data_IF_006092594480
#
_entry.id   IF_006092594480
#
_cell.length_a   1.000
_cell.length_b   1.000
_cell.length_c   1.000
_cell.angle_alpha   90.00
_cell.angle_beta   90.00
_cell.angle_gamma   90.00
#
_symmetry.space_group_name_H-M   'P 1'
#
loop_
_entity.id
_entity.type
_entity.pdbx_description
1 polymer ?
#
# COMPACT_ATOMS: atom_id res chain seq x y z
N UNK A 1 15.52 2.77 -11.14
CA UNK A 1 15.35 2.25 -9.55
C UNK A 1 15.03 0.64 -10.00
N UNK A 2 15.83 0.22 -8.96
CA UNK A 2 15.55 -1.49 -8.82
C UNK A 2 13.42 -1.75 -8.73
N UNK A 3 13.29 -3.34 -8.99
CA UNK A 3 12.09 -3.56 -8.95
C UNK A 3 12.29 -3.73 -7.46
N UNK A 4 10.50 -3.54 -7.08
CA UNK A 4 10.38 -3.61 -5.71
C UNK A 4 9.87 -5.08 -5.18
N UNK A 5 10.52 -5.80 -4.72
CA UNK A 5 10.42 -7.31 -4.33
C UNK A 5 9.55 -7.81 -3.48
N UNK A 6 8.63 -8.35 -3.41
CA UNK A 6 8.08 -9.03 -2.19
C UNK A 6 8.74 -10.14 -1.74
N UNK A 7 8.88 -10.28 -0.25
CA UNK A 7 9.36 -11.55 0.55
C UNK A 7 8.44 -12.18 1.37
N UNK A 8 8.80 -13.54 1.72
CA UNK A 8 8.02 -14.11 2.57
C UNK A 8 7.80 -14.04 3.69
N UNK A 9 9.19 -12.89 4.39
CA UNK A 9 9.49 -12.47 5.61
C UNK A 9 8.18 -11.16 6.33
N UNK A 10 7.85 -10.76 5.20
CA UNK A 10 6.43 -10.13 5.02
C UNK A 10 5.19 -10.61 4.99
N UNK A 11 4.88 -12.15 5.14
CA UNK A 11 3.84 -12.52 5.35
C UNK A 11 2.78 -12.88 6.52
N UNK A 12 1.81 -12.42 6.58
CA UNK A 12 0.56 -12.38 7.51
C UNK A 12 0.15 -13.62 8.07
N UNK A 13 0.62 -14.62 7.09
CA UNK A 13 -0.22 -16.06 7.40
C UNK A 13 -1.53 -16.03 7.43
N UNK A 14 -2.11 -14.91 6.45
CA UNK A 14 -3.60 -14.75 6.16
C UNK A 14 -3.50 -14.39 4.38
N UNK A 15 -3.33 -15.55 3.71
CA UNK A 15 -3.30 -15.42 2.19
C UNK A 15 -3.43 -14.40 1.40
N UNK A 16 -5.19 -14.05 1.72
CA UNK A 16 -5.87 -13.18 1.08
C UNK A 16 -5.01 -11.88 1.34
N UNK A 17 -4.52 -11.39 1.88
CA UNK A 17 -3.43 -10.52 3.36
C UNK A 17 -2.56 -10.49 2.04
N UNK A 18 -1.83 -11.65 2.07
CA UNK A 18 -0.73 -11.66 1.77
C UNK A 18 -0.92 -11.42 -0.13
N UNK A 19 -1.85 -12.09 -0.42
CA UNK A 19 -1.83 -11.57 -2.50
C UNK A 19 -2.23 -10.34 -2.29
N UNK A 20 -2.84 -9.69 -1.35
CA UNK A 20 -3.15 -8.00 -1.64
C UNK A 20 -2.16 -7.34 -1.20
N UNK A 21 -1.30 -7.23 -0.81
CA UNK A 21 0.40 -6.96 -0.58
C UNK A 21 0.85 -7.07 -1.80
N UNK A 22 0.97 -8.51 -2.50
CA UNK A 22 1.94 -8.91 -3.49
C UNK A 22 1.03 -7.49 -4.64
N UNK A 23 -0.01 -7.39 -4.62
CA UNK A 23 -0.69 -6.55 -5.62
C UNK A 23 -0.51 -5.65 -5.72
N UNK A 24 -0.86 -4.55 -4.31
CA UNK A 24 0.49 -3.30 -4.20
C UNK A 24 1.44 -3.17 -4.32
N UNK A 25 2.46 -4.07 -4.50
CA UNK A 25 3.72 -3.94 -4.62
C UNK A 25 3.79 -4.05 -6.19
N UNK A 26 3.06 -4.95 -7.16
CA UNK A 26 2.84 -4.70 -8.36
C UNK A 26 2.49 -3.34 -8.60
N UNK A 27 1.73 -2.68 -8.58
CA UNK A 27 1.10 -1.43 -8.90
C UNK A 27 2.52 -0.20 -8.68
N UNK A 28 3.19 -0.85 -7.32
CA UNK A 28 4.33 0.33 -7.55
C UNK A 28 4.97 0.16 -8.50
N UNK A 29 5.49 -1.29 -8.82
CA UNK A 29 6.61 -1.24 -9.79
C UNK A 29 5.92 -1.20 -11.05
N UNK A 30 4.35 -1.24 -11.82
CA UNK A 30 3.60 -0.35 -12.82
C UNK A 30 4.05 1.03 -12.96
N UNK A 31 4.23 1.74 -11.61
CA UNK A 31 4.52 3.27 -11.79
C UNK A 31 5.67 3.63 -12.26
N UNK A 32 6.71 2.59 -13.21
CA UNK A 32 8.01 2.65 -13.47
C UNK A 32 7.47 3.07 -14.96
N UNK A 33 6.83 2.68 -15.43
CA UNK A 33 6.55 2.32 -17.35
C UNK A 33 6.74 3.82 -17.83
N UNK A 34 8.09 4.15 -18.85
CA UNK A 34 8.18 4.34 -19.80
C UNK A 34 7.40 4.30 -21.02
N UNK A 35 7.27 6.03 -21.31
CA UNK A 35 5.82 5.56 -22.70
C UNK A 35 5.53 7.28 -23.08
N UNK A 36 6.97 8.16 -22.58
CA UNK A 36 6.99 9.30 -24.22
C UNK A 36 5.54 10.49 -23.22
N UNK A 37 6.11 11.81 -23.82
CA UNK A 37 5.39 12.78 -23.87
C UNK A 37 4.14 13.11 -24.07
N UNK A 38 2.85 13.14 -22.77
CA UNK A 38 1.48 12.88 -23.51
C UNK A 38 0.46 11.80 -22.76
N UNK A 39 1.28 10.49 -21.96
CA UNK A 39 0.53 9.58 -21.81
C UNK A 39 0.10 9.64 -20.09
N UNK A 40 -1.46 9.79 -20.46
CA UNK A 40 -1.69 9.51 -18.79
C UNK A 40 -1.85 7.91 -18.58
N UNK A 41 -0.88 7.46 -18.39
CA UNK A 41 -0.52 5.80 -18.13
C UNK A 41 -0.08 5.78 -16.50
N UNK A 42 0.73 6.58 -16.35
CA UNK A 42 1.35 6.99 -14.95
C UNK A 42 0.05 7.69 -13.39
N UNK A 43 -0.61 8.63 -14.57
CA UNK A 43 -1.27 8.59 -13.41
C UNK A 43 -2.58 8.17 -13.12
N UNK A 44 -3.08 7.20 -14.65
CA UNK A 44 -4.17 5.68 -14.53
C UNK A 44 -4.04 5.13 -13.17
N UNK A 45 -2.28 4.61 -13.06
CA UNK A 45 -1.83 3.44 -12.74
C UNK A 45 -1.58 3.77 -10.96
N UNK A 46 -1.80 5.06 -10.67
CA UNK A 46 -1.36 5.57 -9.43
C UNK A 46 -3.02 5.52 -9.06
N UNK A 47 -3.79 6.75 -9.91
CA UNK A 47 -5.26 6.13 -9.43
C UNK A 47 -5.79 4.20 -8.93
N UNK A 48 -5.56 3.67 -9.85
CA UNK A 48 -5.51 2.49 -9.60
C UNK A 48 -4.73 1.91 -8.23
N UNK A 49 -3.70 2.09 -8.10
CA UNK A 49 -2.80 2.03 -6.93
C UNK A 49 -3.73 2.56 -5.62
N UNK A 50 -4.39 3.74 -5.42
CA UNK A 50 -4.71 4.73 -4.38
C UNK A 50 -6.05 4.04 -3.91
N UNK A 51 -7.19 3.62 -5.01
CA UNK A 51 -7.81 2.57 -4.97
C UNK A 51 -7.98 1.15 -4.40
N UNK A 52 -6.73 0.52 -5.05
CA UNK A 52 -6.77 -0.94 -3.94
C UNK A 52 -6.37 -0.56 -2.82
N UNK A 53 -5.52 0.51 -2.81
CA UNK A 53 -5.16 0.54 -1.25
C UNK A 53 -6.13 0.79 -0.12
N UNK A 54 -6.95 1.62 -0.78
CA UNK A 54 -8.03 2.26 0.25
C UNK A 54 -9.06 0.78 0.10
N UNK A 55 -9.35 -0.34 -0.63
CA UNK A 55 -9.98 -1.51 -0.56
C UNK A 55 -9.46 -2.40 0.38
N UNK A 56 -7.88 -2.27 0.47
CA UNK A 56 -7.30 -3.18 0.73
C UNK A 56 -7.28 -2.72 2.55
N UNK A 57 -7.16 -1.61 2.74
CA UNK A 57 -7.02 -0.90 4.06
C UNK A 57 -8.68 -1.77 4.65
N UNK A 58 -9.65 -1.35 3.86
CA UNK A 58 -11.11 -1.73 4.25
C UNK A 58 -11.37 -3.22 4.66
N UNK A 59 -10.95 -3.91 3.48
CA UNK A 59 -10.38 -5.49 4.09
C UNK A 59 -10.08 -5.49 5.52
N UNK A 60 -8.79 -5.44 5.35
CA UNK A 60 -8.09 -6.12 6.91
C UNK A 60 -8.61 -4.97 7.92
N UNK A 61 -9.12 -4.04 7.91
CA UNK A 61 -10.37 -4.17 9.09
C UNK A 61 -11.36 -4.41 9.85
N UNK A 62 -11.43 -4.85 8.19
CA UNK A 62 -13.02 -5.79 8.29
C UNK A 62 -12.70 -6.92 9.25
N UNK A 63 -11.61 -7.61 8.34
CA UNK A 63 -10.83 -8.87 9.00
C UNK A 63 -10.72 -8.60 10.42
N UNK A 64 -9.81 -7.54 10.78
CA UNK A 64 -9.70 -7.55 12.23
C UNK A 64 -10.91 -7.34 13.39
N UNK A 65 -11.53 -6.72 13.04
CA UNK A 65 -13.00 -6.26 13.18
C UNK A 65 -13.59 -7.78 13.91
N UNK A 66 -13.65 -8.60 13.14
CA UNK A 66 -14.31 -9.83 12.96
C UNK A 66 -13.78 -10.54 13.63
N UNK A 67 -12.77 -10.51 14.06
CA UNK A 67 -11.50 -11.34 14.97
C UNK A 67 -10.99 -10.79 16.44
N UNK A 68 -11.92 -9.58 16.71
CA UNK A 68 -11.94 -8.67 17.61
C UNK A 68 -10.30 -8.63 17.82
N UNK A 69 -9.70 -7.65 17.27
CA UNK A 69 -8.74 -7.32 17.37
C UNK A 69 -8.53 -6.05 18.21
N UNK A 70 -7.78 -6.14 19.47
CA UNK A 70 -7.89 -4.56 20.43
C UNK A 70 -7.29 -3.40 19.96
N UNK A 71 -6.64 -4.09 18.65
CA UNK A 71 -5.97 -2.33 18.88
C UNK A 71 -6.48 -1.88 17.93
N UNK A 72 -7.55 -2.07 16.76
CA UNK A 72 -7.77 -1.74 15.90
C UNK A 72 -7.96 -0.47 15.11
N UNK A 73 -8.75 0.48 16.31
CA UNK A 73 -9.02 1.98 16.15
C UNK A 73 -7.86 2.53 16.37
N UNK A 74 -6.30 1.96 16.53
CA UNK A 74 -5.27 2.49 16.60
C UNK A 74 -4.57 2.07 14.84
N UNK A 75 -4.59 1.02 14.42
CA UNK A 75 -4.71 0.82 13.04
C UNK A 75 -5.51 1.10 12.08
N UNK A 76 -6.81 1.30 12.11
CA UNK A 76 -7.38 2.49 11.65
C UNK A 76 -6.92 3.83 11.56
N UNK A 77 -6.40 4.77 12.50
CA UNK A 77 -5.33 5.89 12.50
C UNK A 77 -4.12 5.77 11.81
N UNK A 78 -4.12 4.71 11.75
CA UNK A 78 -2.77 4.39 10.74
C UNK A 78 -2.83 4.93 9.33
N UNK A 79 -4.15 3.90 8.97
CA UNK A 79 -4.78 3.86 7.32
C UNK A 79 -5.35 5.19 7.34
N UNK A 80 -5.93 6.22 8.00
CA UNK A 80 -6.31 7.20 7.86
C UNK A 80 -5.80 8.07 7.65
N UNK A 81 -4.33 8.42 8.09
CA UNK A 81 -3.22 9.24 7.96
C UNK A 81 -2.57 8.84 6.52
N UNK A 82 -2.44 7.51 6.39
CA UNK A 82 -1.79 7.20 4.80
C UNK A 82 -2.64 7.70 3.83
N UNK A 83 -4.62 7.33 4.43
CA UNK A 83 -5.33 7.99 2.82
C UNK A 83 -4.78 9.15 2.56
N UNK A 84 -4.57 10.41 3.59
CA UNK A 84 -4.79 11.33 3.53
C UNK A 84 -3.02 11.42 2.95
N UNK A 85 -2.35 11.45 3.00
CA UNK A 85 -0.35 11.27 2.72
C UNK A 85 -0.86 10.94 0.73
N UNK A 86 -1.61 9.66 1.09
CA UNK A 86 -1.65 9.45 -0.66
C UNK A 86 -2.00 10.39 -1.85
N UNK A 87 -3.10 11.60 -0.95
CA UNK A 87 -3.60 12.63 -1.46
C UNK A 87 -2.82 13.77 -1.89
N UNK A 88 -1.96 13.84 -1.00
CA UNK A 88 -0.53 14.70 -0.88
C UNK A 88 0.72 13.98 -1.86
N UNK A 89 0.83 13.07 -1.91
CA UNK A 89 1.62 12.29 -2.70
C UNK A 89 1.19 12.56 -4.61
N UNK A 90 0.01 12.18 -4.20
CA UNK A 90 -0.91 12.11 -6.03
C UNK A 90 -0.71 13.90 -6.46
N UNK A 91 -1.22 14.48 -5.28
CA UNK A 91 -0.98 16.11 -5.64
C UNK A 91 0.42 16.39 -5.76
N UNK A 92 1.49 16.16 -5.18
CA UNK A 92 2.99 16.43 -5.57
C UNK A 92 3.51 15.91 -7.14
N UNK A 93 2.73 14.96 -7.26
CA UNK A 93 2.98 13.88 -8.71
C UNK A 93 2.10 14.70 -9.60
N UNK A 94 1.40 15.10 -9.81
CA UNK A 94 0.32 15.91 -11.13
C UNK A 94 0.94 16.91 -10.51
N UNK A 95 1.57 17.79 -10.16
CA UNK A 95 2.06 19.37 -10.38
C UNK A 95 3.67 19.20 -10.86
N UNK A 96 4.38 17.81 -10.95
CA UNK A 96 5.52 17.89 -11.58
C UNK A 96 6.49 17.81 -10.11
N UNK A 97 6.35 18.06 -9.44
CA UNK A 97 7.19 18.56 -8.15
C UNK A 97 7.36 17.47 -7.26
N UNK A 98 7.01 15.95 -7.88
CA UNK A 98 7.76 14.62 -7.48
C UNK A 98 7.51 13.73 -8.32
N UNK A 99 8.83 13.43 -8.70
CA UNK A 99 8.56 12.05 -10.01
C UNK A 99 8.37 10.52 -9.54
N UNK A 100 7.91 10.02 -10.81
CA UNK A 100 7.59 8.51 -10.02
C UNK A 100 8.54 7.92 -9.75
N UNK A 101 9.89 7.72 -9.36
CA UNK A 101 10.49 7.32 -8.91
C UNK A 101 10.37 7.33 -7.63
N UNK A 102 10.50 9.17 -7.23
CA UNK A 102 10.28 9.34 -5.37
C UNK A 102 8.79 8.54 -5.18
N UNK A 103 7.63 8.79 -6.12
CA UNK A 103 6.34 8.29 -5.38
C UNK A 103 7.02 6.95 -5.48
N UNK A 104 7.13 6.40 -5.92
CA UNK A 104 7.50 4.87 -5.64
C UNK A 104 8.46 4.36 -4.11
N UNK A 105 9.30 5.17 -3.78
CA UNK A 105 10.19 5.39 -2.65
C UNK A 105 9.27 5.22 -1.64
N UNK A 106 8.43 6.34 -1.88
CA UNK A 106 7.42 7.15 -0.59
C UNK A 106 6.59 5.33 -0.31
N UNK A 107 5.84 5.07 -1.56
CA UNK A 107 4.65 3.96 -1.31
C UNK A 107 5.46 2.72 -0.82
N UNK A 108 6.75 2.14 -1.23
CA UNK A 108 6.78 0.97 -1.12
C UNK A 108 7.56 1.50 0.22
N UNK A 109 8.06 2.18 0.64
CA UNK A 109 8.86 2.49 2.46
C UNK A 109 7.69 2.55 3.41
N UNK A 110 6.51 2.95 3.26
CA UNK A 110 5.39 3.23 3.73
C UNK A 110 4.30 1.51 3.68
N UNK A 111 4.59 1.03 2.59
CA UNK A 111 3.63 -0.73 2.76
C UNK A 111 5.08 -1.27 3.55
N UNK A 112 5.95 -1.34 3.40
CA UNK A 112 6.72 -2.40 4.11
C UNK A 112 7.00 -2.10 5.67
N UNK A 113 7.34 -0.94 5.47
CA UNK A 113 7.30 -0.42 6.87
C UNK A 113 5.89 -0.81 7.63
N UNK A 114 4.93 -0.59 7.37
CA UNK A 114 3.36 -0.77 7.65
C UNK A 114 3.31 -2.30 8.17
N UNK A 115 3.34 -3.35 7.21
CA UNK A 115 3.12 -4.65 7.24
C UNK A 115 4.24 -5.19 8.35
N UNK A 116 5.17 -4.67 8.39
CA UNK A 116 6.30 -5.32 9.28
C UNK A 116 5.99 -5.06 10.69
N UNK A 117 5.30 -3.90 11.14
CA UNK A 117 4.76 -3.38 12.30
C UNK A 117 3.73 -3.41 12.65
N UNK A 118 2.56 -3.43 11.80
CA UNK A 118 1.45 -3.41 12.25
C UNK A 118 0.38 -4.80 11.92
N UNK A 119 0.97 -4.95 10.30
CA UNK A 119 -0.26 -6.15 9.78
C UNK A 119 0.29 -7.31 10.44
N UNK A 120 1.35 -7.70 10.16
CA UNK A 120 1.90 -8.95 10.77
C UNK A 120 1.78 -9.26 12.50
N UNK A 121 1.95 -8.45 12.85
CA UNK A 121 1.66 -7.76 14.57
C UNK A 121 -0.29 -8.30 15.06
N UNK A 122 -0.83 -8.03 14.10
CA UNK A 122 -2.21 -7.76 13.65
C UNK A 122 -2.79 -9.27 13.55
N UNK A 123 -2.37 -9.71 12.36
CA UNK A 123 -3.00 -10.83 11.63
C UNK A 123 -2.56 -12.08 12.18
N UNK A 124 -0.38 -12.07 13.02
CA UNK A 124 -0.31 -13.62 13.01
C UNK A 124 -0.55 -14.05 14.69
N UNK A 125 -1.29 -13.17 15.50
CA UNK A 125 -1.52 -13.32 17.13
C UNK A 125 -2.91 -13.94 17.04
N UNK A 126 -3.54 -13.88 15.69
CA UNK A 126 -4.63 -14.23 15.92
C UNK A 126 -4.98 -15.83 14.92
N UNK A 127 -3.97 -16.83 14.43
CA UNK A 127 -4.02 -17.57 13.61
C UNK A 127 -4.07 -19.04 14.18
N UNK A 128 -4.36 -19.20 15.32
CA UNK A 128 -4.65 -19.91 16.09
C UNK A 128 -6.00 -20.78 16.55
#
# INVERSE_FOLDING_TARGET
MSVVQWSPAFATGVREIDDQHKRLVDYINELQTPGGPGNGGVSRVLESAIDYTLYHFAFEEALMESRGYPLLDAHKNVHDAFAQELRALKARFVAGTMTADQLREALARWLFDHISRADTAALRTQAR
#
